data_IF_630813850918
#
_entry.id   IF_630813850918
#
_cell.length_a   1.000
_cell.length_b   1.000
_cell.length_c   1.000
_cell.angle_alpha   90.00
_cell.angle_beta   90.00
_cell.angle_gamma   90.00
#
_symmetry.space_group_name_H-M   'P 1'
#
loop_
_entity.id
_entity.type
_entity.pdbx_description
1 polymer ?
#
# COMPACT_ATOMS: atom_id res chain seq x y z
N UNK A 1 -32.76 -18.30 -12.86
CA UNK A 1 -31.10 -18.61 -13.51
C UNK A 1 -30.48 -18.19 -12.41
N UNK A 2 -29.58 -19.55 -11.56
CA UNK A 2 -28.69 -19.56 -10.32
C UNK A 2 -27.33 -18.80 -11.36
N UNK A 3 -26.68 -17.41 -10.86
CA UNK A 3 -25.99 -16.83 -11.23
C UNK A 3 -24.68 -17.88 -10.72
N UNK A 4 -23.66 -17.93 -11.70
CA UNK A 4 -22.74 -18.48 -12.01
C UNK A 4 -21.51 -17.77 -11.44
N UNK A 5 -21.29 -17.72 -10.07
CA UNK A 5 -19.97 -16.38 -9.94
C UNK A 5 -19.18 -17.05 -9.18
N UNK A 6 -17.90 -16.77 -9.47
CA UNK A 6 -16.95 -16.95 -9.39
C UNK A 6 -16.11 -16.68 -7.77
N UNK A 7 -15.96 -17.64 -6.89
CA UNK A 7 -16.35 -17.74 -5.24
C UNK A 7 -14.05 -17.63 -4.90
N UNK A 8 -13.86 -16.56 -4.77
CA UNK A 8 -12.34 -16.78 -4.35
C UNK A 8 -12.12 -17.21 -2.83
N UNK A 9 -11.08 -17.98 -2.26
CA UNK A 9 -10.93 -17.97 -1.23
C UNK A 9 -10.16 -17.09 -0.41
N UNK A 10 -10.19 -16.48 0.33
CA UNK A 10 -9.21 -15.51 1.27
C UNK A 10 -8.93 -16.14 2.63
N UNK A 11 -7.91 -15.98 3.04
CA UNK A 11 -6.99 -16.74 3.86
C UNK A 11 -6.43 -15.31 4.81
N UNK A 12 -6.88 -15.57 6.28
CA UNK A 12 -6.55 -14.40 7.20
C UNK A 12 -5.35 -14.36 7.66
N UNK A 13 -4.73 -15.64 7.52
CA UNK A 13 -3.60 -16.30 8.40
C UNK A 13 -2.44 -17.04 7.34
N UNK A 14 -2.46 -16.36 6.38
CA UNK A 14 -1.16 -17.42 5.44
C UNK A 14 -0.30 -15.97 5.48
N UNK A 15 -0.47 -14.33 5.54
CA UNK A 15 0.74 -13.57 5.32
C UNK A 15 1.32 -13.63 6.39
N UNK A 16 2.56 -13.91 6.59
CA UNK A 16 3.33 -12.85 7.52
C UNK A 16 3.06 -11.64 8.24
N UNK A 17 2.63 -10.91 7.21
CA UNK A 17 2.55 -9.19 7.56
C UNK A 17 1.03 -9.32 7.68
N UNK A 18 0.52 -9.95 7.77
CA UNK A 18 -1.23 -9.90 7.99
C UNK A 18 -2.25 -9.84 7.21
N UNK A 19 -1.64 -9.26 5.77
CA UNK A 19 -2.66 -9.23 4.60
C UNK A 19 -3.20 -10.20 4.53
N UNK A 20 -4.47 -9.98 3.98
CA UNK A 20 -5.69 -11.02 2.92
C UNK A 20 -4.48 -11.70 1.75
N UNK A 21 -4.41 -13.18 1.89
CA UNK A 21 -3.95 -13.91 0.32
C UNK A 21 -5.46 -14.27 -0.04
N UNK A 22 -5.47 -14.27 -1.18
CA UNK A 22 -6.48 -14.99 -2.16
C UNK A 22 -5.67 -16.16 -2.63
N UNK A 23 -6.78 -16.93 -2.95
CA UNK A 23 -6.68 -18.45 -3.93
C UNK A 23 -8.01 -18.66 -4.79
N UNK A 24 -7.80 -19.88 -5.45
CA UNK A 24 -8.60 -20.10 -6.49
C UNK A 24 -9.81 -19.19 -6.84
N UNK A 25 -9.47 -18.11 -7.81
CA UNK A 25 -8.36 -17.33 -8.27
C UNK A 25 -7.26 -16.80 -7.16
N UNK A 26 -6.18 -16.74 -7.53
CA UNK A 26 -6.00 -15.48 -6.25
C UNK A 26 -5.38 -14.29 -7.30
N UNK A 27 -6.60 -13.36 -6.87
CA UNK A 27 -6.59 -11.98 -7.38
C UNK A 27 -5.11 -10.84 -7.60
N UNK A 28 -4.74 -11.32 -6.32
CA UNK A 28 -3.41 -10.30 -5.86
C UNK A 28 -2.15 -10.34 -6.74
N UNK A 29 -2.49 -11.58 -8.10
CA UNK A 29 -1.02 -12.22 -8.78
C UNK A 29 -2.05 -11.29 -10.39
N UNK A 30 -3.02 -10.76 -10.49
CA UNK A 30 -3.52 -9.81 -11.62
C UNK A 30 -2.50 -8.99 -11.97
N UNK A 31 -2.35 -8.98 -13.10
CA UNK A 31 -0.84 -7.51 -13.36
C UNK A 31 -1.63 -6.32 -13.49
N UNK A 32 -1.13 -5.19 -12.44
CA UNK A 32 -2.00 -4.19 -12.79
C UNK A 32 -1.97 -3.01 -14.13
N UNK A 33 -0.69 -3.59 -14.73
CA UNK A 33 -0.14 -2.42 -15.29
C UNK A 33 -0.12 -2.69 -17.60
N UNK A 34 -0.51 -4.35 -17.08
CA UNK A 34 -0.07 -4.79 -18.70
C UNK A 34 -1.03 -5.14 -19.16
N UNK A 35 -1.46 -4.75 -20.09
CA UNK A 35 -2.35 -5.21 -21.19
C UNK A 35 -2.62 -6.21 -20.95
N UNK A 36 -2.70 -7.27 -20.63
CA UNK A 36 -3.25 -8.96 -20.35
C UNK A 36 -4.14 -8.39 -19.05
N UNK A 37 -3.33 -7.65 -18.00
CA UNK A 37 -3.75 -7.67 -16.82
C UNK A 37 -5.11 -6.92 -16.72
N UNK A 38 -5.10 -5.93 -18.01
CA UNK A 38 -6.30 -4.94 -17.86
C UNK A 38 -7.27 -5.98 -18.54
N UNK A 39 -7.21 -7.14 -19.77
CA UNK A 39 -7.89 -7.64 -20.01
C UNK A 39 -8.92 -8.73 -19.26
N UNK A 40 -8.17 -9.15 -18.18
CA UNK A 40 -8.46 -10.12 -17.23
C UNK A 40 -9.31 -9.20 -16.41
N UNK A 41 -9.34 -8.14 -15.95
CA UNK A 41 -10.17 -7.15 -14.95
C UNK A 41 -11.50 -6.86 -15.43
N UNK A 42 -11.12 -6.72 -16.55
CA UNK A 42 -12.75 -6.11 -18.26
C UNK A 42 -13.65 -7.17 -17.76
N UNK A 43 -12.95 -8.56 -17.41
CA UNK A 43 -14.21 -10.01 -17.05
C UNK A 43 -15.01 -10.14 -16.00
N UNK A 44 -14.30 -8.94 -15.35
CA UNK A 44 -15.04 -8.83 -13.72
C UNK A 44 -15.79 -7.69 -14.38
N UNK A 45 -17.34 -8.41 -14.12
CA UNK A 45 -18.70 -7.35 -14.84
C UNK A 45 -19.85 -7.43 -13.57
N UNK A 46 -20.58 -6.04 -13.58
CA UNK A 46 -21.54 -6.00 -13.00
C UNK A 46 -22.87 -6.52 -13.44
N UNK A 47 -23.49 -6.96 -13.09
CA UNK A 47 -24.67 -7.32 -13.61
C UNK A 47 -25.76 -6.48 -13.81
N UNK A 48 -26.84 -6.42 -14.57
CA UNK A 48 -27.92 -5.57 -15.31
C UNK A 48 -28.08 -4.56 -14.17
N UNK A 49 -28.03 -3.35 -14.54
CA UNK A 49 -29.04 -2.55 -13.09
C UNK A 49 -27.84 -1.84 -11.82
N UNK A 50 -26.31 -2.18 -12.29
CA UNK A 50 -25.82 -2.30 -11.44
C UNK A 50 -24.09 -1.53 -11.73
N UNK A 51 -23.19 -1.23 -10.92
CA UNK A 51 -22.03 -1.01 -11.42
C UNK A 51 -21.16 -1.38 -10.35
N UNK A 52 -19.74 -2.04 -10.76
CA UNK A 52 -18.51 -1.77 -9.52
C UNK A 52 -17.86 -0.47 -9.12
N UNK A 53 -17.70 -0.75 -7.79
CA UNK A 53 -17.40 0.63 -7.08
C UNK A 53 -16.31 -0.09 -6.51
N UNK A 54 -14.39 0.61 -7.27
CA UNK A 54 -13.51 0.50 -6.56
C UNK A 54 -13.25 1.34 -5.69
N UNK A 55 -12.89 1.04 -4.29
CA UNK A 55 -11.59 2.07 -3.85
C UNK A 55 -11.32 1.72 -3.09
N UNK A 56 -9.81 2.45 -3.43
CA UNK A 56 -8.51 2.16 -3.00
C UNK A 56 -7.80 3.16 -2.18
N UNK A 57 -6.91 2.79 -1.70
CA UNK A 57 -6.31 3.79 -0.45
C UNK A 57 -4.82 4.18 -1.48
N UNK A 58 -4.95 5.40 -1.74
CA UNK A 58 -3.80 6.06 -2.37
C UNK A 58 -2.58 6.40 -1.52
N UNK A 59 -1.81 5.63 -1.79
CA UNK A 59 -0.22 5.27 -1.43
C UNK A 59 -0.05 5.37 0.26
N UNK A 60 -1.13 4.30 0.56
CA UNK A 60 -1.04 3.99 2.42
C UNK A 60 0.11 3.41 2.87
N UNK A 61 1.06 2.88 2.40
CA UNK A 61 2.03 2.51 3.04
C UNK A 61 3.28 3.48 3.29
N UNK A 62 3.44 4.59 2.50
CA UNK A 62 4.03 5.90 2.84
C UNK A 62 3.45 6.67 3.66
N UNK A 63 2.11 6.65 3.71
CA UNK A 63 1.54 7.46 4.53
C UNK A 63 1.83 7.07 5.96
N UNK A 64 1.54 5.89 6.10
CA UNK A 64 1.72 4.77 7.06
C UNK A 64 3.12 4.98 8.02
N UNK A 65 4.08 4.86 6.79
CA UNK A 65 5.79 5.27 7.24
C UNK A 65 5.86 6.67 7.60
N UNK A 66 5.07 7.63 7.05
CA UNK A 66 5.23 9.34 6.99
C UNK A 66 4.96 8.73 8.88
N UNK A 67 3.38 8.61 9.33
CA UNK A 67 3.31 8.55 10.52
C UNK A 67 4.14 7.80 11.91
N UNK A 68 4.81 6.64 11.38
CA UNK A 68 5.57 5.78 12.24
C UNK A 68 6.77 6.83 11.75
N UNK A 69 7.06 7.45 11.68
CA UNK A 69 8.58 8.73 11.37
C UNK A 69 8.14 9.87 12.23
N UNK A 70 6.92 9.91 13.02
CA UNK A 70 6.10 11.09 13.61
C UNK A 70 5.30 12.25 13.20
N UNK A 71 4.57 11.82 11.93
CA UNK A 71 4.32 12.81 10.91
C UNK A 71 4.93 14.53 10.97
N UNK A 72 6.14 13.91 10.92
CA UNK A 72 7.03 15.51 11.00
C UNK A 72 8.58 15.26 9.92
N UNK A 73 9.23 15.99 8.88
CA UNK A 73 9.53 16.00 7.95
C UNK A 73 8.72 16.42 6.49
N UNK A 74 10.21 16.07 5.69
CA UNK A 74 9.79 16.64 4.47
C UNK A 74 8.84 15.65 4.03
N UNK A 75 9.12 13.95 4.37
CA UNK A 75 8.26 13.09 4.03
C UNK A 75 6.61 13.23 3.92
N UNK A 76 6.36 13.93 5.50
CA UNK A 76 4.85 14.13 6.04
C UNK A 76 4.32 15.32 5.48
N UNK A 77 5.42 16.63 4.96
CA UNK A 77 4.90 17.82 4.66
C UNK A 77 4.58 17.61 2.86
N UNK A 78 5.22 16.82 2.34
CA UNK A 78 4.79 16.17 1.22
C UNK A 78 3.43 15.89 0.98
N UNK A 79 2.94 15.23 1.65
CA UNK A 79 1.39 14.32 1.76
C UNK A 79 0.53 15.69 2.42
N UNK A 80 0.64 16.59 3.08
CA UNK A 80 0.02 17.64 3.89
C UNK A 80 -0.17 18.77 2.60
N UNK A 81 0.42 18.59 1.92
CA UNK A 81 0.89 19.57 0.66
C UNK A 81 -0.42 18.99 -0.73
N UNK A 82 -0.75 17.76 -0.56
CA UNK A 82 -0.64 17.10 -1.76
C UNK A 82 -0.55 16.84 -2.68
N UNK A 83 0.83 17.03 -2.27
CA UNK A 83 1.85 16.63 -3.72
C UNK A 83 2.06 14.95 -3.62
N UNK A 84 2.89 14.66 -4.78
CA UNK A 84 2.88 12.82 -4.82
C UNK A 84 4.64 12.94 -4.92
N UNK A 85 5.06 12.06 -3.92
CA UNK A 85 5.66 12.22 -2.97
C UNK A 85 6.93 11.62 -3.88
N UNK A 86 6.65 10.34 -4.62
CA UNK A 86 6.76 10.12 -6.06
C UNK A 86 7.62 10.90 -6.71
N UNK A 87 7.27 12.11 -7.55
CA UNK A 87 7.66 13.14 -8.14
C UNK A 87 8.04 14.36 -7.74
N UNK A 88 8.09 14.66 -5.73
CA UNK A 88 9.18 15.27 -4.74
C UNK A 88 10.76 14.78 -4.70
N UNK A 89 10.37 13.12 -4.79
CA UNK A 89 11.66 11.78 -4.85
C UNK A 89 12.54 12.17 -6.08
N UNK A 90 11.46 12.52 -7.09
CA UNK A 90 12.25 12.45 -8.47
C UNK A 90 13.03 13.68 -8.73
N UNK A 91 12.02 14.82 -9.00
CA UNK A 91 12.62 15.98 -8.41
C UNK A 91 13.89 16.58 -7.61
N UNK A 92 14.08 15.89 -6.32
CA UNK A 92 15.26 15.73 -5.49
C UNK A 92 16.48 14.44 -6.25
N UNK A 93 15.77 13.61 -6.78
CA UNK A 93 16.96 12.63 -7.11
C UNK A 93 17.84 13.26 -8.68
N UNK A 94 16.80 14.00 -9.33
CA UNK A 94 17.51 14.55 -10.32
C UNK A 94 17.95 15.51 -10.77
N UNK A 95 17.55 16.53 -9.75
CA UNK A 95 17.78 17.78 -9.62
C UNK A 95 17.20 18.45 -10.54
N UNK A 96 15.56 18.07 -10.51
CA UNK A 96 14.89 18.84 -11.54
C UNK A 96 13.81 19.19 -10.80
N UNK A 97 12.74 20.58 -11.24
CA UNK A 97 11.34 21.01 -10.87
C UNK A 97 11.03 20.16 -11.03
N UNK A 98 9.69 19.88 -10.04
CA UNK A 98 8.89 19.05 -10.19
C UNK A 98 7.97 19.06 -11.42
N UNK A 99 7.56 20.34 -12.37
CA UNK A 99 6.87 20.06 -13.59
C UNK A 99 8.05 19.65 -15.11
N UNK A 100 9.19 19.23 -14.45
CA UNK A 100 10.05 18.80 -15.43
C UNK A 100 10.09 17.34 -15.19
N UNK A 101 9.78 16.81 -13.98
CA UNK A 101 9.55 15.51 -13.81
C UNK A 101 9.03 14.70 -14.41
N UNK A 102 9.54 13.91 -15.71
CA UNK A 102 9.01 12.63 -16.55
C UNK A 102 8.45 11.20 -15.39
N UNK A 103 7.58 11.03 -16.72
CA UNK A 103 6.70 9.44 -15.78
C UNK A 103 8.13 8.43 -15.44
N UNK A 104 9.23 8.16 -16.44
CA UNK A 104 10.15 7.65 -15.95
C UNK A 104 11.07 7.90 -14.72
N UNK A 105 11.52 9.16 -14.37
CA UNK A 105 11.95 9.49 -13.33
C UNK A 105 10.99 9.59 -12.45
N UNK A 106 9.58 9.42 -12.32
CA UNK A 106 8.66 9.55 -11.58
C UNK A 106 9.02 8.07 -11.07
N UNK A 107 8.91 7.18 -11.81
CA UNK A 107 8.96 5.41 -11.94
C UNK A 107 10.49 4.92 -11.55
N UNK A 108 11.13 5.60 -11.80
CA UNK A 108 12.77 5.16 -10.99
C UNK A 108 12.33 5.66 -9.48
N UNK A 109 12.26 6.83 -9.02
CA UNK A 109 11.93 7.26 -7.67
C UNK A 109 11.00 6.51 -7.11
N UNK A 110 9.79 5.66 -7.54
CA UNK A 110 8.79 5.20 -7.03
C UNK A 110 10.00 3.53 -6.57
N UNK A 111 10.64 3.18 -7.07
CA UNK A 111 11.76 1.87 -6.99
C UNK A 111 12.75 2.33 -5.92
N UNK A 112 13.39 4.00 -5.97
CA UNK A 112 13.88 4.40 -4.61
C UNK A 112 13.16 4.35 -3.52
N UNK A 113 12.84 4.52 -3.82
CA UNK A 113 11.49 4.89 -2.22
C UNK A 113 11.02 3.74 -1.68
N UNK A 114 10.53 2.90 -2.56
CA UNK A 114 10.04 1.69 -1.95
C UNK A 114 11.57 0.86 -1.63
N UNK A 115 12.76 0.68 -2.44
CA UNK A 115 13.86 0.00 -2.40
C UNK A 115 14.50 0.47 -0.93
N UNK A 116 14.77 1.63 -0.91
CA UNK A 116 15.42 2.38 0.32
C UNK A 116 14.81 2.18 1.53
N UNK A 117 13.34 2.34 1.68
CA UNK A 117 12.29 1.96 3.03
C UNK A 117 12.88 0.58 3.31
N UNK A 118 12.38 -0.06 2.28
CA UNK A 118 12.57 -1.39 2.42
C UNK A 118 13.82 -1.98 2.63
N UNK A 119 15.10 -1.17 2.98
CA UNK A 119 16.15 -1.88 3.35
C UNK A 119 17.15 -2.37 2.13
N UNK A 120 16.74 -1.45 0.70
CA UNK A 120 17.59 -2.53 -0.28
C UNK A 120 19.10 -1.69 -0.32
N UNK A 121 20.14 -2.37 -0.65
CA UNK A 121 21.79 -1.82 -0.95
C UNK A 121 21.52 -1.02 -2.22
N UNK A 122 22.70 -0.39 -2.26
CA UNK A 122 22.71 0.08 -3.57
C UNK A 122 23.07 -1.09 -4.86
N UNK A 123 23.73 -2.46 -4.08
CA UNK A 123 24.14 -3.06 -5.10
C UNK A 123 22.44 -3.88 -5.45
N UNK A 124 21.38 -3.72 -4.69
CA UNK A 124 20.21 -4.35 -4.63
C UNK A 124 19.69 -3.38 -5.74
N UNK A 125 19.76 -1.93 -5.56
CA UNK A 125 18.97 -0.67 -6.30
C UNK A 125 19.34 -0.77 -7.71
N UNK A 126 21.02 -0.44 -7.80
CA UNK A 126 21.35 -0.90 -9.00
C UNK A 126 20.98 -1.99 -9.95
N UNK A 127 20.58 -3.55 -9.52
CA UNK A 127 20.12 -4.41 -9.88
C UNK A 127 19.18 -4.05 -10.78
N UNK A 128 17.77 -4.03 -9.34
CA UNK A 128 16.93 -3.44 -9.93
C UNK A 128 16.14 -2.51 -11.12
N UNK A 129 16.79 -1.25 -11.12
CA UNK A 129 16.92 -0.55 -12.05
C UNK A 129 17.61 -0.37 -12.91
N UNK A 130 18.40 -1.19 -13.16
CA UNK A 130 19.66 -1.40 -14.38
C UNK A 130 20.56 -0.39 -14.43
N UNK A 131 21.06 0.36 -13.71
CA UNK A 131 21.98 1.07 -13.65
C UNK A 131 23.02 0.73 -12.63
N UNK A 132 24.62 1.84 -12.86
CA UNK A 132 25.89 1.73 -12.22
C UNK A 132 25.83 1.48 -10.85
N UNK A 133 26.13 0.74 -10.35
CA UNK A 133 26.39 1.14 -8.30
C UNK A 133 26.33 2.38 -8.09
N UNK A 134 27.59 3.31 -8.90
CA UNK A 134 27.87 4.59 -8.45
C UNK A 134 26.51 5.04 -8.28
N UNK A 135 25.83 5.21 -9.34
CA UNK A 135 24.62 6.33 -9.79
C UNK A 135 23.42 5.61 -8.27
N UNK A 136 23.28 4.30 -8.22
CA UNK A 136 22.12 3.66 -7.45
C UNK A 136 22.84 3.99 -5.76
N UNK A 137 23.98 4.34 -4.94
CA UNK A 137 24.45 4.92 -4.21
C UNK A 137 24.11 6.75 -4.08
N UNK A 138 24.40 6.57 -5.06
CA UNK A 138 24.12 8.85 -5.11
C UNK A 138 22.35 8.98 -4.46
N UNK A 139 21.54 7.85 -5.45
CA UNK A 139 20.49 7.96 -5.13
C UNK A 139 19.96 7.77 -3.63
N UNK A 140 21.05 6.62 -2.96
CA UNK A 140 20.61 6.83 -1.44
C UNK A 140 20.91 8.02 -0.43
N UNK A 141 22.20 8.31 -1.09
CA UNK A 141 22.45 9.36 -0.17
C UNK A 141 21.73 10.95 -0.28
N UNK A 142 21.39 10.58 -1.62
CA UNK A 142 20.34 11.96 -2.15
C UNK A 142 18.65 11.90 -1.27
N UNK A 143 18.34 10.91 -0.61
CA UNK A 143 17.04 10.00 -0.69
C UNK A 143 17.43 10.52 0.74
N UNK A 144 18.23 9.76 1.34
CA UNK A 144 18.68 9.95 3.09
C UNK A 144 19.38 12.01 3.45
N UNK A 145 19.35 12.25 2.36
CA UNK A 145 19.86 13.98 3.04
C UNK A 145 18.19 14.41 3.30
N UNK A 146 17.69 13.93 1.79
CA UNK A 146 16.50 14.77 1.81
C UNK A 146 15.42 14.56 3.20
N UNK A 147 15.38 12.66 3.05
CA UNK A 147 13.97 12.29 4.42
C UNK A 147 15.39 11.48 5.51
N UNK A 148 15.49 12.38 5.96
CA UNK A 148 16.70 11.85 7.11
C UNK A 148 15.55 11.22 8.28
N UNK A 149 14.50 11.13 8.83
CA UNK A 149 13.48 10.80 9.46
C UNK A 149 13.35 9.33 9.22
N UNK A 150 12.94 8.88 8.50
CA UNK A 150 13.08 7.55 7.34
C UNK A 150 14.27 6.27 8.02
N UNK A 151 15.42 7.43 7.93
CA UNK A 151 16.51 6.32 8.38
C UNK A 151 16.43 6.28 10.42
N UNK A 152 16.27 7.68 10.86
CA UNK A 152 15.73 7.71 12.31
C UNK A 152 14.69 6.38 12.67
N UNK A 153 13.90 6.32 11.81
CA UNK A 153 12.56 5.39 12.21
C UNK A 153 13.25 3.78 11.91
N UNK A 154 14.54 3.87 10.67
CA UNK A 154 14.97 2.34 10.88
C UNK A 154 15.44 1.95 12.18
N UNK A 155 16.60 3.02 12.20
CA UNK A 155 17.50 2.57 13.25
C UNK A 155 16.61 2.79 14.42
N UNK A 156 15.90 3.35 14.93
CA UNK A 156 14.92 2.97 15.85
C UNK A 156 14.06 1.66 16.12
N UNK A 157 13.83 1.33 14.97
CA UNK A 157 12.81 0.11 14.99
C UNK A 157 13.90 -1.16 15.13
N UNK A 158 15.22 -0.97 13.98
CA UNK A 158 16.00 -2.05 14.65
C UNK A 158 16.47 -2.46 15.96
N UNK A 159 16.18 -1.08 16.38
CA UNK A 159 16.93 -0.94 18.03
C UNK A 159 15.74 -1.70 19.47
N UNK A 160 14.75 -0.92 18.92
CA UNK A 160 13.50 -1.51 19.52
C UNK A 160 13.33 -3.29 19.44
N UNK A 161 13.15 -3.41 17.78
CA UNK A 161 13.24 -5.19 17.13
C UNK A 161 14.37 -5.91 18.18
N UNK A 162 15.50 -5.71 18.24
CA UNK A 162 16.49 -6.28 18.94
C UNK A 162 16.25 -6.13 20.32
N UNK A 163 15.77 -5.21 21.13
CA UNK A 163 15.80 -5.42 22.51
C UNK A 163 14.33 -6.23 22.66
N UNK A 164 13.41 -6.08 22.35
CA UNK A 164 12.02 -7.16 22.45
C UNK A 164 11.95 -8.10 21.74
N UNK A 165 12.97 -8.36 20.73
CA UNK A 165 12.66 -9.97 19.70
C UNK A 165 11.78 -9.90 18.72
N UNK A 166 10.93 -9.01 18.10
CA UNK A 166 9.50 -8.23 18.13
C UNK A 166 9.48 -7.44 17.01
N UNK A 167 8.73 -7.00 16.47
CA UNK A 167 8.15 -5.73 16.21
C UNK A 167 6.99 -5.34 15.90
N UNK A 168 5.71 -4.48 15.96
CA UNK A 168 4.48 -4.24 16.32
C UNK A 168 3.75 -3.13 14.92
N UNK A 169 2.63 -3.54 14.55
CA UNK A 169 1.81 -2.34 13.62
C UNK A 169 1.42 -1.25 14.96
N UNK A 170 1.43 -0.39 14.02
CA UNK A 170 0.36 0.42 14.94
C UNK A 170 -1.05 -0.15 16.14
N UNK A 171 -1.57 -0.90 15.29
CA UNK A 171 -2.89 -1.53 15.85
C UNK A 171 -1.87 -2.70 17.03
N UNK A 172 -1.08 -3.05 17.35
CA UNK A 172 -0.33 -4.05 18.18
C UNK A 172 -0.02 -5.37 18.12
N UNK A 173 -0.24 -5.62 16.61
CA UNK A 173 0.30 -7.14 15.85
C UNK A 173 1.52 -7.14 15.78
N UNK A 174 2.04 -8.09 16.72
CA UNK A 174 3.74 -8.39 16.91
C UNK A 174 3.81 -9.64 15.75
N UNK A 175 5.35 -9.11 15.38
CA UNK A 175 5.75 -10.47 14.34
C UNK A 175 7.75 -10.33 15.10
N UNK A 176 7.54 -11.79 15.42
CA UNK A 176 8.66 -11.84 16.02
C UNK A 176 9.76 -11.95 15.00
N UNK A 177 10.83 -11.36 15.52
CA UNK A 177 12.22 -11.09 15.06
C UNK A 177 13.52 -12.38 15.37
N UNK A 178 13.55 -13.50 15.18
CA UNK A 178 14.49 -13.94 15.96
C UNK A 178 16.05 -13.79 15.17
N UNK A 179 15.90 -13.82 13.71
CA UNK A 179 17.53 -13.76 12.83
C UNK A 179 17.89 -12.26 13.10
N UNK A 180 17.27 -11.21 13.69
CA UNK A 180 17.92 -10.00 14.20
C UNK A 180 19.76 -10.23 15.07
N UNK A 181 19.49 -11.26 15.88
CA UNK A 181 20.29 -12.35 16.76
C UNK A 181 21.59 -13.05 15.83
N UNK A 182 21.14 -13.04 14.66
CA UNK A 182 21.85 -14.30 13.56
C UNK A 182 23.61 -13.88 13.76
N UNK A 183 24.10 -14.85 14.40
CA UNK A 183 25.82 -14.62 13.39
C UNK A 183 25.77 -14.82 11.88
N UNK A 184 24.81 -15.02 11.38
CA UNK A 184 24.88 -15.14 9.68
C UNK A 184 24.43 -13.39 9.36
N UNK A 185 25.01 -12.80 8.28
CA UNK A 185 24.80 -11.39 7.96
C UNK A 185 24.20 -11.58 7.26
N UNK A 186 23.62 -12.67 6.09
CA UNK A 186 22.85 -12.77 5.23
C UNK A 186 21.25 -13.11 6.30
N UNK A 187 21.28 -13.71 6.74
CA UNK A 187 20.13 -14.08 7.69
C UNK A 187 19.36 -12.59 8.44
N UNK A 188 20.69 -12.09 9.15
CA UNK A 188 20.31 -11.16 10.14
C UNK A 188 20.03 -9.73 8.88
N UNK A 189 20.70 -9.15 8.04
CA UNK A 189 20.02 -8.47 6.78
C UNK A 189 18.72 -9.44 6.33
N UNK A 190 18.12 -10.11 6.49
CA UNK A 190 16.73 -10.08 5.85
C UNK A 190 15.94 -10.26 6.68
N UNK A 191 15.98 -10.53 8.32
CA UNK A 191 15.89 -10.22 9.44
C UNK A 191 15.08 -8.39 9.70
N UNK A 192 16.72 -7.81 9.23
CA UNK A 192 16.63 -6.26 9.24
C UNK A 192 14.85 -5.71 8.44
N UNK A 193 15.27 -6.08 7.26
CA UNK A 193 14.18 -5.43 6.29
C UNK A 193 13.06 -6.31 6.64
N UNK A 194 12.49 -7.44 7.21
CA UNK A 194 11.47 -7.87 8.22
C UNK A 194 11.36 -6.90 9.33
N UNK A 195 12.13 -6.50 9.92
CA UNK A 195 11.44 -5.72 11.15
C UNK A 195 11.01 -4.28 10.47
N UNK A 196 11.53 -3.72 9.83
CA UNK A 196 11.51 -2.40 9.13
C UNK A 196 10.13 -2.18 8.20
N UNK A 197 10.19 -3.06 7.63
CA UNK A 197 8.92 -3.42 6.62
C UNK A 197 7.42 -3.68 7.46
N UNK A 198 7.53 -4.58 8.24
CA UNK A 198 6.56 -5.17 9.01
C UNK A 198 5.31 -4.12 9.38
N UNK A 199 6.17 -3.06 10.15
CA UNK A 199 5.03 -2.09 11.30
C UNK A 199 4.12 -1.23 9.99
N UNK A 200 4.80 -0.94 8.84
CA UNK A 200 4.71 -0.53 7.80
C UNK A 200 3.45 -1.03 7.19
N UNK A 201 3.62 -2.28 6.93
CA UNK A 201 2.77 -3.58 5.57
C UNK A 201 1.51 -3.90 6.61
N UNK A 202 2.11 -4.54 7.98
CA UNK A 202 1.36 -4.74 8.76
C UNK A 202 0.18 -3.66 9.24
N UNK A 203 0.31 -2.67 9.45
CA UNK A 203 -0.48 -1.21 9.77
C UNK A 203 -1.60 -1.11 8.74
N UNK A 204 -0.57 -1.28 7.08
CA UNK A 204 -1.94 -1.39 6.24
C UNK A 204 -2.68 -2.39 6.07
N UNK A 205 -2.87 -3.78 6.36
CA UNK A 205 -3.11 -4.71 6.78
C UNK A 205 -4.25 -4.54 7.83
N UNK A 206 -4.30 -3.81 8.67
CA UNK A 206 -4.61 -4.08 9.82
C UNK A 206 -5.93 -2.78 9.65
N UNK A 207 -5.07 -1.53 8.92
CA UNK A 207 -6.17 -0.30 8.00
C UNK A 207 -7.13 -0.93 7.52
N UNK A 208 -7.02 -1.98 6.42
CA UNK A 208 -7.65 -2.17 5.28
C UNK A 208 -8.82 -2.99 6.49
N UNK A 209 -8.49 -4.18 7.22
CA UNK A 209 -9.05 -5.07 7.72
C UNK A 209 -10.29 -4.14 8.54
N UNK A 210 -10.02 -3.15 9.44
CA UNK A 210 -11.26 -2.05 9.91
C UNK A 210 -11.81 -1.41 9.35
N UNK A 211 -11.44 -1.02 8.11
CA UNK A 211 -12.62 -0.29 6.88
C UNK A 211 -13.23 -1.62 6.25
N UNK A 212 -12.45 -2.78 6.28
CA UNK A 212 -13.97 -3.52 5.74
C UNK A 212 -15.14 -3.90 7.05
N UNK A 213 -14.59 -3.87 8.12
CA UNK A 213 -15.31 -4.04 8.78
C UNK A 213 -16.38 -3.07 9.01
N UNK A 214 -15.98 -1.84 9.04
CA UNK A 214 -16.64 -0.87 9.44
C UNK A 214 -17.50 -0.44 7.89
N UNK A 215 -17.08 -0.62 6.48
CA UNK A 215 -18.04 -0.27 5.44
C UNK A 215 -19.35 -1.58 5.46
N UNK A 216 -18.85 -2.98 6.16
CA UNK A 216 -19.72 -3.93 5.80
C UNK A 216 -20.69 -3.90 6.92
N UNK A 217 -20.44 -2.99 8.10
CA UNK A 217 -21.42 -3.03 9.26
C UNK A 217 -22.48 -1.59 8.12
N UNK A 218 -22.37 -0.69 7.96
CA UNK A 218 -22.75 0.36 7.82
C UNK A 218 -23.78 -0.35 6.30
N UNK A 219 -23.10 -0.83 5.55
CA UNK A 219 -23.72 -2.01 4.72
C UNK A 219 -24.66 -3.04 5.13
N UNK A 220 -24.56 -3.53 5.88
CA UNK A 220 -25.79 -4.15 6.54
C UNK A 220 -26.76 -3.51 7.04
N UNK A 221 -26.72 -2.31 7.70
CA UNK A 221 -28.12 -1.53 8.21
C UNK A 221 -28.58 -0.23 7.32
N UNK A 222 -27.69 0.14 6.62
CA UNK A 222 -28.40 1.56 5.59
C UNK A 222 -28.23 0.69 4.04
N UNK A 223 -27.59 -0.21 4.00
CA UNK A 223 -27.62 -0.36 2.62
C UNK A 223 -27.77 -2.06 2.16
N UNK A 224 -28.85 -2.53 2.34
CA UNK A 224 -28.68 -4.12 2.67
C UNK A 224 -28.53 -5.11 1.11
N UNK A 225 -29.04 -4.41 0.28
CA UNK A 225 -28.92 -4.92 -1.25
C UNK A 225 -27.33 -4.59 -1.74
N UNK A 226 -26.58 -3.50 -1.22
CA UNK A 226 -24.85 -3.30 -1.69
C UNK A 226 -24.17 -4.22 -0.61
N UNK A 227 -23.35 -4.63 -1.82
CA UNK A 227 -22.32 -6.22 -1.57
C UNK A 227 -21.00 -5.37 -1.88
N UNK A 228 -19.99 -5.46 -0.42
CA UNK A 228 -18.63 -5.89 -0.96
C UNK A 228 -18.06 -7.34 -1.74
N UNK A 229 -17.74 -7.40 -2.70
CA UNK A 229 -17.30 -8.93 -3.20
C UNK A 229 -15.80 -8.84 -3.26
N UNK A 230 -14.95 -7.96 -3.22
CA UNK A 230 -13.47 -8.37 -3.42
C UNK A 230 -12.60 -7.09 -2.32
N UNK A 231 -11.55 -7.79 -1.78
CA UNK A 231 -10.41 -7.01 -1.49
C UNK A 231 -9.11 -7.37 -2.15
N UNK A 232 -8.53 -6.41 -2.84
CA UNK A 232 -7.61 -6.85 -3.68
C UNK A 232 -5.96 -6.05 -3.35
N UNK A 233 -5.11 -5.72 -3.06
CA UNK A 233 -3.91 -4.74 -2.70
C UNK A 233 -4.71 -4.18 -1.37
N UNK A 234 -4.40 -2.81 -1.36
CA UNK A 234 -5.39 -1.88 -0.56
C UNK A 234 -6.72 -0.93 -0.86
N UNK A 235 -7.34 -2.29 -2.07
CA UNK A 235 -8.76 -1.89 -3.18
C UNK A 235 -9.66 -2.80 -2.12
N UNK A 236 -11.21 -1.85 -2.18
CA UNK A 236 -12.29 -2.51 -1.75
C UNK A 236 -13.12 -2.85 -3.19
N UNK A 237 -13.88 -3.36 -3.63
CA UNK A 237 -14.18 -3.66 -5.08
C UNK A 237 -15.87 -4.15 -4.26
N UNK A 238 -17.04 -3.35 -4.39
CA UNK A 238 -18.48 -3.53 -4.21
C UNK A 238 -18.81 -3.75 -5.68
N UNK A 239 -19.74 -4.17 -5.67
CA UNK A 239 -21.21 -3.99 -6.54
C UNK A 239 -22.49 -3.82 -5.70
N UNK A 240 -22.74 -2.20 -6.72
CA UNK A 240 -23.28 -1.57 -6.11
C UNK A 240 -24.99 -1.08 -7.42
N UNK A 241 -26.39 -0.53 -6.82
CA UNK A 241 -27.08 -0.14 -7.95
C UNK A 241 -26.66 0.85 -8.29
N UNK A 242 -26.89 1.17 -9.66
CA UNK A 242 -26.70 1.97 -10.67
C UNK A 242 -26.53 3.76 -10.30
N UNK A 243 -27.82 3.95 -9.43
CA UNK A 243 -28.62 4.83 -9.06
C UNK A 243 -28.84 5.65 -7.48
N UNK A 244 -27.30 4.79 -6.45
CA UNK A 244 -26.77 4.64 -5.71
C UNK A 244 -25.48 5.05 -5.19
N UNK A 245 -24.70 4.75 -6.42
CA UNK A 245 -23.22 5.21 -6.81
C UNK A 245 -22.38 6.39 -5.98
N UNK A 246 -23.18 7.24 -6.00
CA UNK A 246 -22.41 8.72 -5.55
C UNK A 246 -22.80 8.31 -4.13
N UNK A 247 -24.09 7.82 -3.27
CA UNK A 247 -23.90 8.05 -1.78
C UNK A 247 -23.44 7.22 -1.16
N UNK A 248 -22.90 5.40 -2.06
CA UNK A 248 -22.09 4.27 -1.09
C UNK A 248 -20.58 4.94 -1.65
N UNK A 249 -20.69 5.68 -2.56
CA UNK A 249 -18.78 5.81 -3.20
C UNK A 249 -18.57 6.93 -1.44
N UNK A 250 -19.15 7.90 -1.30
CA UNK A 250 -19.09 8.83 -0.01
C UNK A 250 -19.09 8.39 1.40
N UNK A 251 -20.30 6.74 1.41
CA UNK A 251 -19.94 6.21 2.65
C UNK A 251 -18.24 6.02 2.82
N UNK A 252 -18.42 4.69 1.85
CA UNK A 252 -17.19 3.84 1.56
C UNK A 252 -16.10 4.52 2.14
N UNK A 253 -15.91 5.65 1.32
CA UNK A 253 -14.79 6.78 1.30
C UNK A 253 -14.64 7.23 2.80
N UNK A 254 -15.70 8.14 3.28
CA UNK A 254 -15.45 7.97 4.86
C UNK A 254 -15.36 6.97 6.30
N UNK A 255 -15.69 5.80 5.58
CA UNK A 255 -15.32 4.73 6.12
C UNK A 255 -13.75 4.14 6.33
N UNK A 256 -13.54 4.19 5.12
CA UNK A 256 -11.93 4.35 4.98
C UNK A 256 -11.14 4.86 5.21
N UNK A 257 -11.35 6.33 5.45
CA UNK A 257 -10.18 7.32 5.78
C UNK A 257 -10.56 7.35 7.19
N UNK A 258 -11.35 7.33 7.94
CA UNK A 258 -12.12 7.45 9.20
C UNK A 258 -11.14 5.89 9.94
N UNK A 259 -11.21 4.76 9.69
CA UNK A 259 -10.65 3.23 9.68
C UNK A 259 -9.80 4.05 10.37
N UNK A 260 -8.57 4.87 10.58
CA UNK A 260 -7.24 5.00 11.49
C UNK A 260 -6.86 6.17 11.54
N UNK A 261 -6.70 6.94 12.60
CA UNK A 261 -6.37 8.39 13.10
C UNK A 261 -4.61 8.12 12.51
N UNK A 262 -4.19 8.85 11.53
CA UNK A 262 -2.35 8.77 11.01
C UNK A 262 -2.49 10.51 11.07
N UNK A 263 -1.15 10.70 11.65
CA UNK A 263 -0.62 12.70 11.55
C UNK A 263 -0.90 12.71 10.13
N UNK A 264 -0.59 12.16 9.00
CA UNK A 264 -0.95 12.38 7.70
C UNK A 264 -1.95 12.19 7.04
N UNK A 265 -3.15 12.75 6.36
CA UNK A 265 -4.33 11.99 6.06
C UNK A 265 -4.31 11.19 5.20
N UNK A 266 -5.54 10.17 5.63
CA UNK A 266 -5.53 8.85 4.21
C UNK A 266 -6.30 9.71 3.22
N UNK A 267 -6.15 9.08 1.68
CA UNK A 267 -6.72 9.36 1.10
C UNK A 267 -7.35 7.54 0.56
N UNK A 268 -8.49 8.05 -0.29
CA UNK A 268 -9.25 6.97 -0.83
C UNK A 268 -9.76 7.57 -2.30
N UNK A 269 -9.16 6.74 -3.53
CA UNK A 269 -9.75 6.74 -4.77
C UNK A 269 -11.09 6.11 -5.03
N UNK A 270 -11.91 6.71 -5.63
CA UNK A 270 -13.50 6.14 -6.05
C UNK A 270 -13.42 5.99 -7.53
N UNK A 271 -13.53 4.83 -7.90
CA UNK A 271 -14.02 5.17 -9.18
C UNK A 271 -15.11 3.50 -9.15
N UNK A 272 -15.91 3.66 -10.41
CA UNK A 272 -16.92 3.18 -10.99
C UNK A 272 -17.01 2.68 -12.24
N UNK A 273 -17.59 1.72 -12.46
CA UNK A 273 -17.75 0.85 -13.96
C UNK A 273 -18.50 0.16 -14.47
N UNK A 274 -19.13 -0.41 -15.26
CA UNK A 274 -19.87 -1.77 -15.31
C UNK A 274 -18.44 -2.79 -15.82
N UNK A 275 -17.43 -3.06 -15.28
CA UNK A 275 -16.93 -3.80 -15.25
C UNK A 275 -15.46 -3.53 -14.01
N UNK A 276 -14.36 -3.99 -13.55
CA UNK A 276 -13.15 -4.01 -12.82
C UNK A 276 -12.34 -3.07 -13.10
N UNK A 277 -11.95 -3.06 -14.50
CA UNK A 277 -10.92 -2.20 -15.27
C UNK A 277 -11.81 -0.63 -15.73
N UNK A 278 -12.92 -0.66 -15.59
CA UNK A 278 -13.70 0.87 -15.50
C UNK A 278 -13.53 1.47 -14.20
N UNK A 279 -13.62 0.97 -13.12
CA UNK A 279 -13.32 1.05 -11.76
C UNK A 279 -12.28 1.40 -11.14
N UNK A 280 -11.52 0.77 -11.78
CA UNK A 280 -9.95 0.83 -11.51
C UNK A 280 -9.26 1.93 -11.86
#
# INVERSE_FOLDING_TARGET
>A
SARSMCHTYFSQTTAATGRLASSNPNLQNIPVRTPEGRRIRRAFVAPPGRLLLAADYSQVELRILADLCGGKGGFSDAFERGADVHTETAASLFDAHAEEVTREMRSIAKAVNFGIIYGQSAFGLAQSLRIPRTEAANYITRFKERFPEIEEYRQRTLAEAAENGYVETLMGRRRPVPDLASGNFAARAAAERVAVNTPVQGSAADLIKKAMLAVDARLRTEFPDQLLLLQVHDELLLEVDEDRTDEIGEMVRHEMVSAMELSVPLVVDIGTGHNWEEAH
#
